data_IF_483915544941
#
_entry.id   IF_483915544941
#
_cell.length_a   1.000
_cell.length_b   1.000
_cell.length_c   1.000
_cell.angle_alpha   90.00
_cell.angle_beta   90.00
_cell.angle_gamma   90.00
#
_symmetry.space_group_name_H-M   'P 1'
#
loop_
_entity.id
_entity.type
_entity.pdbx_description
1 polymer ?
#
# COMPACT_ATOMS: atom_id res chain seq x y z
N UNK A 1 19.23 -57.82 7.62
CA UNK A 1 19.99 -56.00 7.72
C UNK A 1 18.93 -55.86 6.68
N UNK A 2 18.05 -54.87 7.24
CA UNK A 2 16.77 -54.46 5.96
C UNK A 2 17.41 -53.02 5.53
N UNK A 3 17.21 -53.33 4.35
CA UNK A 3 17.89 -51.98 3.30
C UNK A 3 16.71 -51.53 2.35
N UNK A 4 15.69 -51.59 3.29
CA UNK A 4 14.59 -50.69 2.72
C UNK A 4 14.11 -49.55 3.33
N UNK A 5 14.45 -49.13 4.80
CA UNK A 5 14.50 -48.00 5.29
C UNK A 5 15.38 -47.05 5.20
N UNK A 6 16.08 -46.72 4.36
CA UNK A 6 17.52 -45.97 4.18
C UNK A 6 17.19 -44.91 3.45
N UNK A 7 16.30 -45.23 2.37
CA UNK A 7 16.16 -44.20 1.02
C UNK A 7 14.96 -42.99 2.02
N UNK A 8 14.25 -43.58 2.85
CA UNK A 8 12.96 -42.33 3.57
C UNK A 8 13.77 -41.63 4.92
N UNK A 9 14.66 -41.55 5.15
CA UNK A 9 15.39 -40.99 5.96
C UNK A 9 16.72 -39.57 5.43
N UNK A 10 16.96 -40.36 4.67
CA UNK A 10 17.92 -39.36 3.37
C UNK A 10 16.68 -38.37 2.74
N UNK A 11 15.42 -39.03 2.11
CA UNK A 11 14.76 -37.60 1.72
C UNK A 11 14.17 -36.84 2.74
N UNK A 12 13.68 -37.35 4.05
CA UNK A 12 13.32 -36.50 4.95
C UNK A 12 14.22 -35.33 5.14
N UNK A 13 15.96 -35.93 5.63
CA UNK A 13 17.21 -34.65 5.51
C UNK A 13 17.02 -33.86 4.61
N UNK A 14 17.23 -34.38 3.57
CA UNK A 14 17.20 -33.28 2.20
C UNK A 14 15.83 -31.89 2.04
N UNK A 15 14.83 -32.89 2.61
CA UNK A 15 14.10 -31.53 2.89
C UNK A 15 14.13 -30.55 4.02
N UNK A 16 14.34 -30.98 5.03
CA UNK A 16 15.00 -30.35 6.37
C UNK A 16 15.90 -29.48 5.90
N UNK A 17 17.31 -29.95 5.35
CA UNK A 17 18.13 -28.51 4.98
C UNK A 17 17.97 -27.62 4.00
N UNK A 18 16.90 -27.91 2.71
CA UNK A 18 16.46 -27.27 1.98
C UNK A 18 15.31 -26.24 2.36
N UNK A 19 14.41 -26.62 3.88
CA UNK A 19 13.55 -25.63 3.70
C UNK A 19 14.31 -24.91 4.62
N UNK A 20 15.55 -25.32 5.74
CA UNK A 20 16.32 -23.89 6.12
C UNK A 20 17.15 -23.24 5.40
N UNK A 21 17.78 -23.84 4.69
CA UNK A 21 18.44 -23.45 3.61
C UNK A 21 17.51 -21.83 3.25
N UNK A 22 16.30 -21.98 2.30
CA UNK A 22 15.32 -21.21 2.02
C UNK A 22 14.93 -20.35 3.22
N UNK A 23 14.65 -20.74 4.26
CA UNK A 23 14.10 -19.55 5.52
C UNK A 23 15.54 -18.91 5.64
N UNK A 24 17.05 -19.32 5.66
CA UNK A 24 18.12 -18.31 6.16
C UNK A 24 18.91 -17.25 5.16
N UNK A 25 18.02 -17.44 3.73
CA UNK A 25 18.18 -16.92 2.49
C UNK A 25 17.17 -15.67 2.66
N UNK A 26 15.86 -16.32 3.10
CA UNK A 26 15.11 -14.96 3.02
C UNK A 26 15.32 -13.50 3.91
N UNK A 27 16.18 -12.23 3.31
CA UNK A 27 16.12 -11.13 3.91
C UNK A 27 14.65 -11.16 5.10
N UNK A 28 15.36 -10.91 6.50
CA UNK A 28 14.15 -10.23 6.83
C UNK A 28 13.57 -9.22 6.54
N UNK A 29 12.15 -9.47 6.79
CA UNK A 29 10.96 -8.23 5.84
C UNK A 29 11.24 -6.93 6.61
N UNK A 30 11.66 -5.60 6.11
CA UNK A 30 12.16 -4.53 6.42
C UNK A 30 11.02 -3.79 7.35
N UNK A 31 11.58 -3.14 7.97
CA UNK A 31 10.53 -2.72 9.37
C UNK A 31 9.45 -2.04 8.60
N UNK A 32 8.52 -1.89 9.41
CA UNK A 32 6.87 -1.38 9.25
C UNK A 32 6.51 -0.50 8.54
N UNK A 33 7.45 0.56 9.02
CA UNK A 33 7.76 2.08 8.33
C UNK A 33 8.23 2.41 7.02
N UNK A 34 9.25 1.26 6.77
CA UNK A 34 9.73 1.51 5.33
C UNK A 34 8.49 0.62 4.64
N UNK A 35 7.95 -0.31 5.03
CA UNK A 35 7.01 -1.18 4.34
C UNK A 35 5.82 0.05 3.62
N UNK A 36 5.51 1.05 5.26
CA UNK A 36 4.58 2.18 4.63
C UNK A 36 5.15 2.75 3.49
N UNK A 37 6.48 3.20 3.93
CA UNK A 37 7.06 4.51 3.04
C UNK A 37 6.99 3.88 1.79
N UNK A 38 7.09 2.61 1.28
CA UNK A 38 6.95 1.78 -0.16
C UNK A 38 5.72 2.04 -0.36
N UNK A 39 4.56 1.57 0.62
CA UNK A 39 2.67 1.42 -0.13
C UNK A 39 2.48 3.08 -0.36
N UNK A 40 3.16 4.23 0.47
CA UNK A 40 3.25 5.69 -0.09
C UNK A 40 3.21 6.34 -0.97
N UNK A 41 4.82 5.64 -1.35
CA UNK A 41 5.56 5.33 -2.55
C UNK A 41 4.61 5.26 -3.93
N UNK A 42 4.25 3.84 -3.67
CA UNK A 42 3.54 2.98 -4.72
C UNK A 42 2.32 3.68 -4.84
N UNK A 43 1.37 3.94 -4.27
CA UNK A 43 -0.32 5.24 -3.99
C UNK A 43 0.53 6.09 -5.51
N UNK A 44 1.35 7.30 -5.32
CA UNK A 44 1.42 7.85 -6.52
C UNK A 44 2.21 7.37 -7.75
N UNK A 45 2.73 6.28 -7.70
CA UNK A 45 3.95 5.76 -8.58
C UNK A 45 2.44 4.56 -9.67
N UNK A 46 1.05 4.41 -8.98
CA UNK A 46 0.00 3.62 -9.22
C UNK A 46 -0.91 4.69 -9.77
N UNK A 47 -1.14 5.79 -9.36
CA UNK A 47 -1.84 6.87 -9.89
C UNK A 47 -1.38 7.80 -11.29
N UNK A 48 0.10 8.13 -10.98
CA UNK A 48 0.56 8.82 -12.49
C UNK A 48 0.47 7.81 -13.51
N UNK A 49 0.66 6.17 -13.67
CA UNK A 49 1.03 5.01 -14.55
C UNK A 49 -0.95 5.35 -14.68
N UNK A 50 -1.81 5.32 -13.99
CA UNK A 50 -3.23 4.81 -14.13
C UNK A 50 -3.93 3.92 -14.30
N UNK A 51 -2.77 3.15 -13.49
CA UNK A 51 -3.03 1.97 -12.45
C UNK A 51 -4.18 1.36 -11.88
N UNK A 52 -5.24 1.66 -11.97
CA UNK A 52 -6.16 1.69 -11.00
C UNK A 52 -5.92 0.79 -9.97
N UNK A 53 -5.83 -1.22 -10.55
CA UNK A 53 -5.99 -2.43 -10.19
C UNK A 53 -5.13 -1.83 -8.58
N UNK A 54 -3.29 -1.57 -8.93
CA UNK A 54 -3.18 -1.64 -7.89
C UNK A 54 -3.09 -0.34 -6.76
N UNK A 55 -3.61 0.60 -7.42
CA UNK A 55 -4.15 2.14 -6.70
C UNK A 55 -5.18 1.32 -5.40
N UNK A 56 -6.04 0.67 -6.47
CA UNK A 56 -7.11 0.62 -5.42
C UNK A 56 -7.12 -1.08 -4.56
N UNK A 57 -5.85 -1.73 -4.47
CA UNK A 57 -5.50 -2.62 -3.96
C UNK A 57 -4.15 -1.70 -2.53
N UNK A 58 -3.41 -1.16 -2.46
CA UNK A 58 -3.37 -0.59 -1.51
C UNK A 58 -4.70 0.60 -0.32
N UNK A 59 -5.74 0.82 -1.52
CA UNK A 59 -6.43 1.47 -0.29
C UNK A 59 -7.47 0.60 0.51
N UNK A 60 -7.52 0.16 1.51
CA UNK A 60 -8.52 -0.60 2.33
C UNK A 60 -9.67 -0.55 2.18
N UNK A 61 -10.64 -1.68 2.38
CA UNK A 61 -11.96 -1.31 2.05
C UNK A 61 -12.97 -0.38 3.03
N UNK A 62 -12.46 -0.38 4.27
CA UNK A 62 -12.76 0.57 5.49
C UNK A 62 -12.54 2.25 5.26
N UNK A 63 -11.82 2.43 3.88
CA UNK A 63 -11.01 3.57 3.74
C UNK A 63 -12.38 4.76 3.95
N UNK A 64 -11.66 6.16 4.79
CA UNK A 64 -12.38 6.98 4.82
C UNK A 64 -11.93 8.20 5.37
N UNK A 65 -12.04 9.27 3.91
CA UNK A 65 -11.92 10.86 4.12
C UNK A 65 -12.80 11.66 4.13
N UNK A 66 -13.10 12.73 4.57
CA UNK A 66 -14.26 13.42 4.57
C UNK A 66 -15.02 13.11 3.43
N UNK A 67 -16.04 12.12 3.90
CA UNK A 67 -16.91 11.67 3.02
C UNK A 67 -16.82 10.52 1.66
N UNK A 68 -15.20 10.82 1.70
CA UNK A 68 -14.78 9.91 0.45
C UNK A 68 -14.55 8.68 1.26
N UNK A 69 -15.31 7.57 0.57
CA UNK A 69 -15.24 5.85 0.47
C UNK A 69 -14.11 5.29 -0.76
N UNK A 70 -14.08 4.59 -0.80
CA UNK A 70 -13.19 3.71 -1.82
C UNK A 70 -14.06 3.96 -3.10
N UNK A 71 -15.14 3.39 -3.34
CA UNK A 71 -15.57 3.63 -4.64
C UNK A 71 -16.29 5.05 -5.10
N UNK A 72 -16.10 5.85 -4.18
CA UNK A 72 -16.34 7.06 -5.01
C UNK A 72 -14.75 7.35 -5.23
N UNK A 73 -13.98 7.35 -4.40
CA UNK A 73 -12.29 7.61 -5.11
C UNK A 73 -12.01 6.60 -6.03
N UNK A 74 -12.58 5.59 -6.63
CA UNK A 74 -12.51 4.58 -7.67
C UNK A 74 -12.99 5.62 -8.97
N UNK A 75 -14.06 6.23 -9.19
CA UNK A 75 -15.03 7.51 -9.65
C UNK A 75 -13.82 8.54 -10.35
N UNK A 76 -13.04 9.34 -9.07
CA UNK A 76 -12.84 10.29 -9.16
C UNK A 76 -11.17 10.20 -10.07
N UNK A 77 -10.38 8.65 -9.83
CA UNK A 77 -9.77 8.35 -10.19
C UNK A 77 -9.55 8.22 -11.91
N UNK A 78 -10.90 7.46 -12.15
CA UNK A 78 -11.26 7.41 -14.01
C UNK A 78 -11.19 8.76 -14.13
N UNK A 79 -11.93 9.38 -13.62
CA UNK A 79 -12.26 10.73 -14.01
C UNK A 79 -10.66 11.94 -13.98
N UNK A 80 -9.77 11.82 -13.07
CA UNK A 80 -9.05 12.64 -13.27
C UNK A 80 -7.37 11.51 -14.29
N UNK A 81 -7.54 10.94 -14.24
CA UNK A 81 -7.17 9.86 -15.36
C UNK A 81 -7.30 10.74 -16.78
N UNK A 82 -8.88 10.78 -17.03
CA UNK A 82 -9.05 11.58 -18.10
C UNK A 82 -8.45 12.31 -18.09
N UNK A 83 -8.38 13.56 -17.22
CA UNK A 83 -7.91 14.75 -17.57
C UNK A 83 -6.32 15.01 -17.45
N UNK A 84 -5.45 13.94 -17.62
CA UNK A 84 -4.30 14.08 -17.99
C UNK A 84 -3.19 14.24 -16.29
N UNK A 85 -3.76 14.05 -15.09
CA UNK A 85 -3.62 14.78 -13.63
C UNK A 85 -2.45 13.49 -13.39
N UNK A 86 -1.06 14.29 -13.00
CA UNK A 86 -0.26 13.69 -11.88
C UNK A 86 0.19 14.28 -10.48
N UNK A 87 0.41 13.60 -9.59
CA UNK A 87 0.62 13.37 -8.13
C UNK A 87 2.19 13.63 -7.77
N UNK A 88 2.52 14.23 -7.08
CA UNK A 88 3.47 13.89 -6.55
C UNK A 88 3.47 14.01 -5.02
N UNK A 89 4.59 13.37 -4.14
CA UNK A 89 4.39 13.04 -2.97
C UNK A 89 5.55 13.74 -2.51
N UNK A 90 5.71 14.55 -1.27
CA UNK A 90 7.12 14.47 -0.79
C UNK A 90 6.76 13.96 0.79
N UNK A 91 7.57 13.31 1.44
CA UNK A 91 7.09 12.64 2.86
C UNK A 91 7.76 13.44 3.68
N UNK A 92 7.30 13.81 4.93
CA UNK A 92 7.61 14.80 5.53
C UNK A 92 8.09 14.24 6.56
N UNK A 93 6.87 13.47 7.58
CA UNK A 93 7.55 12.16 8.73
C UNK A 93 6.74 10.84 8.51
N UNK A 94 6.99 10.07 9.23
CA UNK A 94 6.63 9.26 9.88
C UNK A 94 6.58 8.81 11.07
N UNK A 95 5.53 8.28 11.74
CA UNK A 95 4.69 8.00 13.12
C UNK A 95 4.44 6.37 13.20
N UNK A 96 4.71 5.91 14.35
CA UNK A 96 3.79 4.69 14.29
C UNK A 96 3.31 4.92 15.78
N UNK A 97 1.55 4.56 15.54
CA UNK A 97 1.19 4.68 16.49
C UNK A 97 0.89 3.26 17.95
N UNK A 98 0.13 3.19 19.00
CA UNK A 98 0.23 1.82 19.87
C UNK A 98 -0.65 0.73 18.99
N UNK A 99 -1.71 1.13 17.96
CA UNK A 99 -2.53 0.46 17.56
C UNK A 99 -2.67 -0.42 16.14
N UNK A 100 -0.81 -0.38 16.07
CA UNK A 100 -0.56 -1.44 14.32
C UNK A 100 -1.08 -0.42 13.46
N UNK A 101 -1.27 0.92 13.78
CA UNK A 101 -1.31 1.99 12.38
C UNK A 101 -0.40 3.01 12.73
N UNK A 102 -0.08 3.23 11.45
CA UNK A 102 1.29 4.13 10.99
C UNK A 102 1.31 5.19 10.21
N UNK A 103 1.10 6.53 10.51
CA UNK A 103 1.21 8.07 9.89
C UNK A 103 2.07 8.46 9.05
N UNK A 104 1.52 8.68 8.13
CA UNK A 104 2.81 9.41 6.97
C UNK A 104 2.06 10.86 7.31
N UNK A 105 2.73 11.44 7.46
CA UNK A 105 2.56 13.18 6.83
C UNK A 105 3.28 13.77 5.86
N UNK A 106 2.89 14.30 4.38
CA UNK A 106 3.43 14.31 3.37
C UNK A 106 2.86 15.71 3.15
N UNK A 107 3.39 16.05 1.95
CA UNK A 107 3.00 17.24 0.81
C UNK A 107 2.88 16.56 -0.20
N UNK A 108 1.25 16.61 -0.90
CA UNK A 108 0.89 15.88 -1.63
C UNK A 108 0.17 17.16 -2.95
N UNK A 109 1.12 17.23 -4.21
CA UNK A 109 0.29 18.18 -5.08
C UNK A 109 0.04 17.27 -6.30
N UNK A 110 -0.56 17.81 -7.30
CA UNK A 110 -1.42 17.07 -8.38
C UNK A 110 -1.51 18.27 -9.30
N UNK A 111 -0.87 18.03 -10.91
CA UNK A 111 -0.43 18.97 -11.62
C UNK A 111 -1.09 18.56 -12.79
N UNK A 112 -1.86 19.49 -13.78
CA UNK A 112 -2.06 18.86 -15.05
C UNK A 112 -0.59 18.54 -15.91
N UNK A 113 -0.46 17.60 -16.41
CA UNK A 113 0.40 16.82 -17.29
C UNK A 113 0.86 17.69 -18.65
N UNK A 114 -0.21 18.60 -18.74
CA UNK A 114 0.06 19.18 -20.37
C UNK A 114 0.77 20.75 -19.91
N UNK A 115 -0.44 21.50 -19.13
CA UNK A 115 -0.36 22.70 -18.54
C UNK A 115 0.97 23.11 -17.45
N UNK A 116 1.32 21.55 -16.61
CA UNK A 116 2.49 22.15 -15.29
C UNK A 116 1.67 22.64 -14.54
N UNK A 117 0.18 23.38 -14.80
CA UNK A 117 -0.73 24.16 -13.73
C UNK A 117 -0.78 23.32 -12.21
N UNK A 118 -0.66 23.97 -11.41
CA UNK A 118 -1.41 23.40 -10.35
C UNK A 118 -2.59 22.91 -9.99
N UNK A 119 -3.16 21.79 -9.72
CA UNK A 119 -4.90 21.48 -9.88
C UNK A 119 -4.68 21.35 -8.86
N UNK A 120 -4.39 20.92 -7.67
CA UNK A 120 -4.34 20.72 -6.10
C UNK A 120 -3.20 20.62 -5.29
N UNK A 121 -3.23 21.09 -4.30
CA UNK A 121 -2.30 20.81 -3.19
C UNK A 121 -3.00 20.36 -1.86
N UNK A 122 -1.85 19.85 -1.38
CA UNK A 122 -2.49 19.43 0.54
C UNK A 122 -0.81 19.55 0.96
N UNK A 123 -0.17 20.51 1.75
CA UNK A 123 0.46 20.74 2.05
C UNK A 123 1.06 20.03 3.21
N UNK A 124 0.11 19.80 4.19
CA UNK A 124 0.14 18.98 5.56
C UNK A 124 -0.75 18.08 5.53
N UNK A 125 -0.83 16.98 4.62
CA UNK A 125 -1.53 15.85 4.63
C UNK A 125 -1.38 14.43 4.87
N UNK A 126 -2.03 13.54 6.18
CA UNK A 126 -1.87 12.66 7.36
C UNK A 126 -2.70 11.65 6.58
N UNK A 127 -2.07 10.72 6.47
CA UNK A 127 -2.31 8.96 5.33
C UNK A 127 -2.08 8.07 6.83
N UNK A 128 -2.90 7.39 7.23
CA UNK A 128 -2.93 6.80 8.06
C UNK A 128 -3.38 5.19 7.41
N UNK A 129 -2.17 4.55 7.53
CA UNK A 129 -1.98 3.42 7.42
C UNK A 129 -2.30 2.08 8.63
N UNK A 130 -3.20 0.93 8.14
CA UNK A 130 -3.30 -0.47 8.81
C UNK A 130 -3.06 -1.47 8.41
N UNK A 131 -2.42 -2.23 9.35
CA UNK A 131 -2.19 -3.42 8.82
C UNK A 131 -2.82 -4.50 8.79
N UNK A 132 -3.26 -5.14 7.54
CA UNK A 132 -4.93 -6.01 6.89
C UNK A 132 -3.88 -7.03 7.27
N UNK A 133 -4.58 -8.22 7.81
CA UNK A 133 -4.40 -9.43 7.52
C UNK A 133 -5.55 -10.27 6.48
N UNK A 134 -5.40 -10.85 5.70
CA UNK A 134 -5.70 -11.66 4.72
C UNK A 134 -7.27 -12.56 5.58
N UNK A 135 -8.59 -12.25 4.86
CA UNK A 135 -9.52 -13.08 5.25
C UNK A 135 -10.05 -14.25 4.58
N UNK A 136 -10.06 -15.51 4.94
CA UNK A 136 -9.89 -15.82 6.97
C UNK A 136 -8.26 -15.61 6.63
N UNK A 137 -8.20 -15.62 8.55
CA UNK A 137 -6.81 -15.27 8.81
C UNK A 137 -5.94 -16.74 8.44
N UNK A 138 -5.02 -16.70 7.58
CA UNK A 138 -4.29 -17.76 7.49
C UNK A 138 -3.12 -17.38 8.30
N UNK A 139 -2.87 -18.26 9.14
CA UNK A 139 -1.62 -18.59 10.02
C UNK A 139 -0.31 -18.22 8.63
N UNK A 140 0.77 -17.59 8.97
CA UNK A 140 2.10 -17.30 7.99
C UNK A 140 1.83 -16.50 6.73
N UNK A 141 0.90 -16.19 6.58
CA UNK A 141 0.34 -15.23 5.34
C UNK A 141 0.77 -13.97 5.32
N UNK A 142 1.71 -12.88 5.71
CA UNK A 142 1.88 -11.57 5.60
C UNK A 142 0.34 -10.82 5.66
N UNK A 143 0.72 -9.67 6.27
CA UNK A 143 -0.66 -8.42 6.39
C UNK A 143 0.03 -8.21 5.51
N UNK A 144 -1.04 -7.08 5.05
CA UNK A 144 -0.55 -5.95 4.29
C UNK A 144 -0.75 -4.88 4.49
N UNK A 145 -0.12 -3.41 4.38
CA UNK A 145 -0.34 -2.12 4.83
C UNK A 145 -1.12 -1.93 4.14
N UNK A 146 -2.06 -1.16 4.14
CA UNK A 146 -3.44 -0.63 3.62
C UNK A 146 -3.61 0.86 3.83
N UNK A 147 -3.84 1.56 3.33
CA UNK A 147 -4.61 3.11 3.01
C UNK A 147 -6.18 3.20 4.28
N UNK A 148 -6.22 3.39 5.14
CA UNK A 148 -7.69 3.50 5.97
C UNK A 148 -7.86 5.16 5.92
N UNK A 149 -6.98 6.09 5.86
CA UNK A 149 -7.76 7.75 6.10
C UNK A 149 -6.63 8.48 5.25
N UNK A 150 -7.09 9.51 4.83
CA UNK A 150 -6.76 10.73 4.62
C UNK A 150 -7.34 12.23 5.52
N UNK A 151 -6.65 12.70 6.21
CA UNK A 151 -6.88 13.68 6.85
C UNK A 151 -6.05 14.91 6.71
N UNK A 152 -6.48 16.20 6.91
CA UNK A 152 -5.49 17.25 6.39
C UNK A 152 -5.54 17.67 4.81
N UNK A 153 -6.23 17.29 3.89
CA UNK A 153 -6.06 17.14 2.65
C UNK A 153 -7.75 17.30 2.36
N UNK A 154 -8.31 18.63 1.83
CA UNK A 154 -9.71 18.44 1.37
C UNK A 154 -9.12 18.17 -0.08
N UNK A 155 -9.59 16.87 -0.11
CA UNK A 155 -9.48 16.28 -1.89
C UNK A 155 -10.39 16.72 -2.60
N UNK A 156 -10.22 17.25 -3.81
CA UNK A 156 -10.71 17.97 -4.75
C UNK A 156 -12.04 17.62 -5.16
N UNK A 157 -12.75 18.78 -4.62
CA UNK A 157 -14.49 18.29 -4.96
C UNK A 157 -14.35 17.99 -6.66
N UNK A 158 -14.57 16.50 -6.93
CA UNK A 158 -15.76 16.23 -8.63
C UNK A 158 -16.13 17.49 -8.56
N UNK A 159 -16.38 18.91 -9.29
CA UNK A 159 -17.81 19.34 -9.38
C UNK A 159 -18.07 18.36 -10.32
N UNK A 160 -19.32 18.15 -9.75
CA UNK A 160 -20.19 17.07 -10.28
C UNK A 160 -21.46 17.94 -10.47
N UNK A 161 -20.95 18.49 -12.16
CA UNK A 161 -21.58 19.07 -12.84
C UNK A 161 -21.95 17.85 -13.32
N UNK A 162 -23.46 17.87 -13.42
CA UNK A 162 -24.75 17.32 -14.23
C UNK A 162 -24.31 17.65 -15.65
#
# INVERSE_FOLDING_TARGET
MDWRAKPVYLTIGIGLILTGVIAALRKPPPPATEQVRQQAMSLVTAFNKADNSNLLNVISSDFSANGWTKPRLQLALMRWKRQGIKATIQQTSISQSINREITVTASIQARDSRTQEGVWSAPEAVLTFRLERPTPDVPFLPGTWRLVSVSGASLPEASISD
#
